data_IF_916280769715
#
_entry.id   IF_916280769715
#
_cell.length_a   1.000
_cell.length_b   1.000
_cell.length_c   1.000
_cell.angle_alpha   90.00
_cell.angle_beta   90.00
_cell.angle_gamma   90.00
#
_symmetry.space_group_name_H-M   'P 1'
#
loop_
_entity.id
_entity.type
_entity.pdbx_description
1 polymer ?
#
# COMPACT_ATOMS: atom_id res chain seq x y z
N UNK A 1 60.21 -36.77 -41.93
CA UNK A 1 60.09 -35.11 -42.60
C UNK A 1 58.23 -36.04 -42.78
N UNK A 2 57.09 -36.44 -41.97
CA UNK A 2 55.88 -35.21 -42.14
C UNK A 2 55.27 -35.07 -40.86
N UNK A 3 54.77 -34.03 -41.00
CA UNK A 3 54.34 -32.79 -40.37
C UNK A 3 53.05 -33.56 -39.36
N UNK A 4 52.61 -33.34 -37.73
CA UNK A 4 51.21 -33.44 -37.55
C UNK A 4 50.90 -31.70 -36.90
N UNK A 5 50.08 -31.27 -37.53
CA UNK A 5 49.51 -30.43 -36.81
C UNK A 5 48.61 -30.69 -36.03
N UNK A 6 48.86 -29.28 -34.65
CA UNK A 6 47.98 -28.87 -33.88
C UNK A 6 46.89 -27.96 -34.03
N UNK A 7 45.71 -28.19 -33.88
CA UNK A 7 44.54 -27.54 -33.56
C UNK A 7 44.61 -26.42 -32.14
N UNK A 8 44.46 -25.11 -32.05
CA UNK A 8 44.05 -24.89 -30.90
C UNK A 8 42.81 -24.70 -30.49
N UNK A 9 43.15 -24.72 -29.11
CA UNK A 9 41.99 -25.20 -28.00
C UNK A 9 41.32 -23.77 -28.15
N UNK A 10 39.85 -23.77 -28.36
CA UNK A 10 39.01 -22.98 -27.68
C UNK A 10 38.62 -23.04 -26.41
N UNK A 11 39.03 -22.10 -25.54
CA UNK A 11 38.53 -21.83 -23.98
C UNK A 11 37.21 -21.13 -24.04
N UNK A 12 35.39 -22.12 -24.49
CA UNK A 12 34.74 -21.52 -24.09
C UNK A 12 34.45 -20.84 -22.39
N UNK A 13 34.36 -19.39 -22.62
CA UNK A 13 34.18 -18.38 -21.61
C UNK A 13 32.73 -18.62 -21.13
N UNK A 14 32.19 -19.87 -20.42
CA UNK A 14 31.03 -19.29 -19.71
C UNK A 14 30.61 -18.09 -19.29
N UNK A 15 30.00 -17.14 -19.66
CA UNK A 15 29.50 -15.75 -19.24
C UNK A 15 28.13 -16.30 -18.39
N UNK A 16 28.72 -15.72 -17.02
CA UNK A 16 27.42 -16.15 -15.76
C UNK A 16 26.94 -14.98 -16.00
N UNK A 17 25.18 -14.79 -15.86
CA UNK A 17 24.07 -13.87 -15.90
C UNK A 17 24.66 -12.57 -14.69
N UNK A 18 25.33 -11.37 -15.19
CA UNK A 18 25.06 -10.40 -14.08
C UNK A 18 24.13 -9.73 -13.94
N UNK A 19 22.43 -9.91 -14.61
CA UNK A 19 21.44 -9.02 -14.24
C UNK A 19 21.07 -9.12 -12.74
N UNK A 20 21.56 -10.18 -11.74
CA UNK A 20 20.98 -10.08 -10.70
C UNK A 20 21.35 -8.79 -9.64
N UNK A 21 22.76 -9.40 -9.75
CA UNK A 21 23.80 -7.93 -8.90
C UNK A 21 23.21 -6.53 -9.16
N UNK A 22 22.70 -5.99 -10.32
CA UNK A 22 23.39 -4.69 -10.90
C UNK A 22 21.68 -4.71 -10.12
N UNK A 23 20.39 -4.97 -9.91
CA UNK A 23 19.23 -4.40 -9.44
C UNK A 23 19.22 -3.79 -8.07
N UNK A 24 20.13 -4.99 -7.19
CA UNK A 24 20.70 -4.17 -5.35
C UNK A 24 21.53 -3.08 -5.21
N UNK A 25 21.93 -2.31 -6.80
CA UNK A 25 22.39 -1.30 -6.34
C UNK A 25 22.24 -0.11 -6.65
N UNK A 26 21.14 0.08 -7.78
CA UNK A 26 20.28 1.38 -8.56
C UNK A 26 19.19 1.69 -7.60
N UNK A 27 18.58 0.21 -6.71
CA UNK A 27 18.14 0.91 -5.78
C UNK A 27 17.99 2.18 -4.63
N UNK A 28 19.70 1.99 -4.26
CA UNK A 28 19.91 2.73 -2.76
C UNK A 28 20.36 3.88 -3.65
N UNK A 29 20.89 3.99 -4.22
CA UNK A 29 21.30 5.42 -4.92
C UNK A 29 20.11 6.81 -5.49
N UNK A 30 18.94 5.96 -5.83
CA UNK A 30 17.66 6.21 -6.24
C UNK A 30 17.47 7.38 -5.35
N UNK A 31 17.07 7.04 -4.12
CA UNK A 31 16.10 7.32 -3.15
C UNK A 31 17.18 8.67 -2.25
N UNK A 32 18.76 8.62 -2.61
CA UNK A 32 19.41 9.51 -1.57
C UNK A 32 19.20 10.86 -2.29
N UNK A 33 19.11 10.55 -3.76
CA UNK A 33 18.87 12.00 -4.72
C UNK A 33 18.12 12.77 -4.43
N UNK A 34 16.69 11.89 -4.47
CA UNK A 34 15.29 12.94 -3.99
C UNK A 34 15.08 13.71 -2.84
N UNK A 35 15.57 12.94 -1.53
CA UNK A 35 15.30 13.69 -0.19
C UNK A 35 16.25 15.35 -0.50
N UNK A 36 16.99 15.56 -1.61
CA UNK A 36 17.70 16.98 -1.31
C UNK A 36 17.05 17.82 -1.94
N UNK A 37 16.47 18.00 -3.06
CA UNK A 37 16.19 18.89 -3.61
C UNK A 37 14.68 19.46 -3.48
N UNK A 38 14.01 18.76 -2.07
CA UNK A 38 13.01 19.13 -1.90
C UNK A 38 13.12 20.33 -0.44
N UNK A 39 14.67 20.61 -0.14
CA UNK A 39 14.17 21.49 1.02
C UNK A 39 14.82 22.96 0.46
N UNK A 40 14.41 23.38 -0.90
CA UNK A 40 14.50 24.48 -1.55
C UNK A 40 13.76 25.39 -2.03
N UNK A 41 12.62 25.27 -2.33
CA UNK A 41 11.64 26.07 -3.61
C UNK A 41 10.34 25.98 -2.67
N UNK A 42 9.95 26.43 -1.31
CA UNK A 42 8.27 26.97 -1.19
C UNK A 42 8.48 28.24 0.04
N UNK A 43 9.47 29.19 -0.36
CA UNK A 43 9.46 30.56 0.08
C UNK A 43 8.13 31.03 -0.72
N UNK A 44 7.21 32.12 0.35
CA UNK A 44 6.51 33.06 0.24
C UNK A 44 5.69 33.14 1.26
N UNK A 45 5.90 34.49 1.84
CA UNK A 45 4.73 35.04 2.71
C UNK A 45 3.94 35.91 1.31
N UNK A 46 2.65 36.91 2.04
CA UNK A 46 2.12 38.24 2.44
C UNK A 46 1.04 38.16 3.45
N UNK A 47 0.98 38.49 4.88
CA UNK A 47 0.68 40.00 4.85
C UNK A 47 -0.69 40.13 5.31
N UNK A 48 -1.37 40.13 6.59
CA UNK A 48 -2.00 41.16 7.69
C UNK A 48 -3.52 41.67 6.90
N UNK A 49 -4.49 41.60 7.74
CA UNK A 49 -5.86 42.25 7.42
C UNK A 49 -6.34 42.27 8.88
N UNK A 50 -6.85 43.04 9.46
CA UNK A 50 -7.79 43.22 10.70
C UNK A 50 -9.22 44.14 10.47
N UNK A 51 -10.31 43.29 10.23
CA UNK A 51 -11.75 44.36 10.72
C UNK A 51 -12.29 43.65 11.80
N UNK A 52 -12.98 44.20 12.72
CA UNK A 52 -14.00 43.78 13.89
C UNK A 52 -15.15 44.30 13.41
N UNK A 53 -16.02 43.38 14.01
CA UNK A 53 -17.76 43.70 14.14
C UNK A 53 -18.70 43.13 13.77
N UNK A 54 -19.68 42.70 14.93
CA UNK A 54 -21.17 42.37 15.17
C UNK A 54 -21.71 41.33 15.37
N UNK A 55 -21.83 40.98 16.35
CA UNK A 55 -23.30 40.10 17.06
C UNK A 55 -23.85 38.89 15.76
N UNK A 56 -23.63 37.74 16.53
CA UNK A 56 -24.83 36.93 16.54
C UNK A 56 -24.78 35.64 17.51
N UNK A 57 -25.76 36.17 18.01
CA UNK A 57 -26.17 35.23 18.76
C UNK A 57 -26.01 33.53 18.71
N UNK A 58 -24.94 33.13 18.39
CA UNK A 58 -24.98 31.23 18.16
C UNK A 58 -24.19 30.81 19.41
N UNK A 59 -24.80 29.70 19.94
CA UNK A 59 -23.97 28.85 21.03
C UNK A 59 -22.86 28.00 20.75
N UNK A 60 -21.46 28.46 20.09
CA UNK A 60 -20.86 27.12 19.96
C UNK A 60 -20.79 26.39 21.28
N UNK A 61 -21.52 25.61 21.25
CA UNK A 61 -21.37 25.01 22.76
C UNK A 61 -20.28 23.65 22.44
N UNK A 62 -19.29 23.50 22.70
CA UNK A 62 -18.51 22.34 22.61
C UNK A 62 -18.59 21.36 22.09
N UNK A 63 -17.01 21.08 21.09
CA UNK A 63 -16.50 20.16 20.48
C UNK A 63 -16.86 18.78 21.24
N UNK A 64 -17.85 18.44 20.44
CA UNK A 64 -17.92 16.91 20.70
C UNK A 64 -16.58 15.86 20.03
N UNK A 65 -15.89 15.10 20.29
CA UNK A 65 -14.51 14.61 19.85
C UNK A 65 -15.59 13.31 18.87
N UNK A 66 -15.06 13.78 17.76
CA UNK A 66 -15.39 12.72 16.56
C UNK A 66 -15.45 11.35 17.08
N UNK A 67 -16.60 10.23 16.28
CA UNK A 67 -17.05 9.32 16.41
C UNK A 67 -15.88 7.84 16.85
N UNK A 68 -14.69 8.03 16.36
CA UNK A 68 -13.46 7.46 16.47
C UNK A 68 -13.05 7.72 18.38
N UNK A 69 -13.23 8.62 18.85
CA UNK A 69 -12.62 8.77 20.41
C UNK A 69 -13.97 7.96 21.13
N UNK A 70 -15.31 7.43 20.62
CA UNK A 70 -15.63 6.91 21.31
C UNK A 70 -16.01 5.45 21.05
N UNK A 71 -15.49 5.22 19.52
CA UNK A 71 -15.79 4.22 19.03
C UNK A 71 -15.57 3.14 19.59
N UNK A 72 -16.31 1.70 19.86
CA UNK A 72 -15.72 0.71 20.24
C UNK A 72 -14.68 -0.64 18.86
N UNK A 73 -14.46 -1.71 19.69
CA UNK A 73 -13.42 -2.02 19.05
C UNK A 73 -14.92 -3.30 18.02
N UNK A 74 -14.72 -3.23 16.90
CA UNK A 74 -15.57 -3.92 15.71
C UNK A 74 -15.91 -2.16 15.05
N UNK A 75 -16.04 -1.22 15.47
CA UNK A 75 -16.50 -0.08 14.79
C UNK A 75 -15.73 0.08 13.29
N UNK A 76 -16.47 -0.04 12.57
CA UNK A 76 -16.08 0.32 10.81
C UNK A 76 -16.82 1.72 10.70
N UNK A 77 -15.80 2.96 10.57
CA UNK A 77 -15.70 4.31 10.07
C UNK A 77 -15.17 4.43 9.16
N UNK A 78 -15.44 5.51 8.23
CA UNK A 78 -15.14 6.06 6.71
C UNK A 78 -15.59 7.75 6.80
N UNK A 79 -14.71 8.29 6.30
CA UNK A 79 -14.75 10.25 6.16
C UNK A 79 -14.82 10.11 4.35
N UNK A 80 -14.58 11.53 4.09
CA UNK A 80 -14.13 12.41 2.98
C UNK A 80 -12.96 12.88 2.94
N UNK A 81 -12.98 13.85 4.43
CA UNK A 81 -11.97 15.03 4.36
C UNK A 81 -10.23 14.33 4.71
N UNK A 82 -9.47 14.47 4.09
CA UNK A 82 -8.04 13.94 4.46
C UNK A 82 -7.76 13.82 5.59
N UNK A 83 -8.47 14.88 6.52
CA UNK A 83 -8.10 15.11 8.62
C UNK A 83 -9.19 13.81 8.85
N UNK A 84 -10.43 13.25 8.55
CA UNK A 84 -11.24 12.06 8.48
C UNK A 84 -11.91 13.47 10.00
N UNK A 85 -11.45 14.60 9.68
CA UNK A 85 -12.71 15.47 10.71
C UNK A 85 -13.89 15.02 10.77
N UNK A 86 -14.28 14.88 9.48
CA UNK A 86 -16.09 14.24 9.32
C UNK A 86 -16.29 12.47 9.44
N UNK A 87 -15.24 11.76 10.30
CA UNK A 87 -15.73 10.34 10.15
C UNK A 87 -16.85 10.23 10.53
N UNK A 88 -17.13 9.38 10.52
CA UNK A 88 -18.84 8.52 10.92
C UNK A 88 -18.74 7.20 10.70
N UNK A 89 -19.42 6.53 11.80
CA UNK A 89 -19.83 5.24 11.74
C UNK A 89 -20.48 4.90 10.66
N UNK A 90 -19.97 3.32 10.10
CA UNK A 90 -20.68 2.11 9.03
C UNK A 90 -21.22 1.59 9.42
N UNK A 91 -21.94 0.74 8.98
CA UNK A 91 -22.23 -1.03 8.99
C UNK A 91 -20.55 -1.40 7.98
N UNK A 92 -19.95 -2.78 8.68
CA UNK A 92 -18.97 -3.16 8.10
C UNK A 92 -19.24 -3.20 7.25
N UNK A 93 -20.48 -4.17 6.38
CA UNK A 93 -20.68 -4.39 5.37
C UNK A 93 -20.54 -3.32 3.99
N UNK A 94 -20.65 -2.01 4.60
CA UNK A 94 -20.65 -0.54 3.83
C UNK A 94 -19.27 -0.35 3.22
N UNK A 95 -18.73 0.21 2.16
CA UNK A 95 -17.61 0.49 1.84
C UNK A 95 -17.27 1.62 2.90
N UNK A 96 -15.90 1.27 3.52
CA UNK A 96 -15.28 1.91 4.75
C UNK A 96 -13.53 1.91 4.46
N UNK A 97 -13.43 2.69 5.64
CA UNK A 97 -12.05 3.34 5.12
C UNK A 97 -10.93 2.46 6.61
N UNK A 98 -11.34 2.04 7.69
CA UNK A 98 -10.88 1.68 8.73
C UNK A 98 -11.63 1.20 9.76
N UNK A 99 -11.00 -0.10 10.50
CA UNK A 99 -11.97 -0.58 11.53
C UNK A 99 -11.12 -0.59 12.38
N UNK A 100 -12.32 0.01 13.92
CA UNK A 100 -11.23 0.15 15.13
C UNK A 100 -11.36 -1.39 15.99
N UNK A 101 -10.16 -1.50 15.83
CA UNK A 101 -9.73 -2.90 16.60
C UNK A 101 -9.72 -2.65 18.20
N UNK A 102 -8.98 -1.90 18.74
CA UNK A 102 -9.69 -1.24 20.40
C UNK A 102 -8.16 -0.20 20.46
N UNK A 103 -8.34 0.45 21.54
CA UNK A 103 -7.35 0.93 22.12
C UNK A 103 -5.98 0.93 23.16
N UNK A 104 -5.63 1.93 23.31
CA UNK A 104 -4.08 1.49 24.02
C UNK A 104 -3.54 2.71 25.04
N UNK A 105 -3.59 2.92 26.16
CA UNK A 105 -3.07 3.68 27.25
C UNK A 105 -1.63 3.80 26.80
N UNK A 106 -0.99 4.62 26.03
CA UNK A 106 0.05 5.22 26.56
C UNK A 106 0.92 5.58 27.49
N UNK A 107 1.75 4.73 28.43
CA UNK A 107 1.93 4.47 29.58
C UNK A 107 2.07 6.00 30.28
N UNK A 108 2.42 5.90 31.48
CA UNK A 108 2.36 7.11 32.83
C UNK A 108 3.89 7.33 32.78
N UNK A 109 4.88 6.40 32.15
CA UNK A 109 6.09 6.58 31.72
C UNK A 109 6.42 7.99 30.60
N UNK A 110 5.83 8.06 29.77
CA UNK A 110 5.55 9.43 29.30
C UNK A 110 5.49 10.59 30.12
N UNK A 111 4.87 10.60 31.49
CA UNK A 111 4.67 11.78 31.94
C UNK A 111 3.19 11.87 32.24
N UNK A 112 3.17 13.15 32.73
CA UNK A 112 1.92 14.07 32.38
C UNK A 112 2.04 15.36 32.18
N UNK A 113 3.18 15.82 31.97
CA UNK A 113 3.90 16.67 31.29
C UNK A 113 4.27 16.23 29.57
N UNK A 114 4.22 15.09 29.67
CA UNK A 114 4.88 14.41 28.29
C UNK A 114 4.18 15.73 27.30
N UNK A 115 5.42 16.40 26.45
CA UNK A 115 5.64 16.99 25.47
C UNK A 115 4.24 16.07 24.05
N UNK A 116 3.83 17.11 23.44
CA UNK A 116 3.10 16.09 22.46
C UNK A 116 3.51 15.59 21.55
N UNK A 117 3.68 14.66 20.95
CA UNK A 117 4.67 13.64 19.81
C UNK A 117 4.95 14.34 19.05
N UNK A 118 6.19 14.19 18.37
CA UNK A 118 5.99 14.36 17.13
C UNK A 118 5.69 13.71 16.36
N UNK A 119 5.45 14.03 14.86
CA UNK A 119 4.57 13.11 13.47
C UNK A 119 5.48 12.20 13.64
N UNK A 120 6.93 11.96 13.23
CA UNK A 120 8.17 10.78 13.13
C UNK A 120 7.79 9.76 14.39
N UNK A 121 7.48 9.96 15.62
CA UNK A 121 7.18 9.29 17.25
C UNK A 121 6.22 9.29 16.98
N UNK A 122 4.96 9.68 16.61
CA UNK A 122 3.29 9.10 16.38
C UNK A 122 3.31 8.10 15.65
N UNK A 123 4.71 7.82 14.56
CA UNK A 123 4.50 6.98 13.50
C UNK A 123 5.17 5.45 14.20
N UNK A 124 5.79 5.76 14.80
CA UNK A 124 6.71 5.18 15.93
C UNK A 124 5.77 4.30 16.96
N UNK A 125 5.12 5.18 17.51
CA UNK A 125 3.92 4.88 18.60
C UNK A 125 3.13 3.97 18.03
N UNK A 126 2.44 4.47 16.61
CA UNK A 126 1.43 3.37 16.12
C UNK A 126 1.85 1.97 15.75
N UNK A 127 2.92 2.08 14.91
CA UNK A 127 3.67 0.60 14.70
C UNK A 127 3.80 0.02 15.72
N UNK A 128 4.38 0.27 16.88
CA UNK A 128 4.67 -0.55 18.07
C UNK A 128 3.08 -0.66 18.93
N UNK A 129 2.58 0.05 19.02
CA UNK A 129 1.24 -0.22 20.45
C UNK A 129 0.47 -0.76 19.18
N UNK A 130 -0.10 -0.41 18.19
CA UNK A 130 -1.39 -0.95 17.46
C UNK A 130 -1.04 -2.28 16.88
N UNK A 131 -0.05 -2.14 16.55
CA UNK A 131 0.54 -3.88 16.21
C UNK A 131 -0.25 -4.98 16.93
N UNK A 132 0.48 -4.58 18.10
CA UNK A 132 0.01 -5.49 19.19
C UNK A 132 -1.32 -5.64 19.38
N UNK A 133 -2.49 -4.55 18.99
CA UNK A 133 -3.47 -4.16 19.37
C UNK A 133 -4.54 -4.94 18.45
N UNK A 134 -3.89 -4.97 17.38
CA UNK A 134 -4.22 -5.57 15.99
C UNK A 134 -3.90 -7.31 15.53
N UNK A 135 -2.96 -7.90 16.28
CA UNK A 135 -2.39 -9.16 16.19
C UNK A 135 -3.39 -9.75 17.60
N UNK A 136 -3.73 -8.80 18.94
CA UNK A 136 -4.85 -9.49 19.40
C UNK A 136 -6.33 -9.46 18.75
N UNK A 137 -6.53 -8.45 18.64
CA UNK A 137 -8.06 -8.12 17.50
C UNK A 137 -8.27 -9.53 16.47
N UNK A 138 -7.56 -9.24 15.56
CA UNK A 138 -7.32 -11.05 14.46
C UNK A 138 -6.80 -12.27 15.41
N UNK A 139 -6.35 -12.65 16.46
CA UNK A 139 -6.40 -13.69 17.39
C UNK A 139 -4.61 -13.99 16.94
N UNK A 140 -4.21 -13.57 16.54
CA UNK A 140 -2.84 -13.62 16.05
C UNK A 140 -2.33 -14.00 14.59
N UNK A 141 -3.60 -13.83 13.81
CA UNK A 141 -3.82 -13.69 12.30
C UNK A 141 -3.50 -12.56 11.52
N UNK A 142 -2.99 -11.70 12.15
CA UNK A 142 -2.17 -10.20 11.83
C UNK A 142 -1.28 -10.39 10.85
N UNK A 143 -1.26 -10.48 9.54
CA UNK A 143 -0.16 -10.51 8.59
C UNK A 143 0.36 -8.85 7.97
N UNK A 144 1.49 -8.71 8.83
CA UNK A 144 1.97 -7.56 8.80
C UNK A 144 2.54 -7.08 7.49
N UNK A 145 2.29 -8.50 6.45
CA UNK A 145 3.03 -7.97 4.71
C UNK A 145 1.69 -7.82 4.11
N UNK A 146 0.31 -8.36 4.93
CA UNK A 146 -1.05 -8.46 4.04
C UNK A 146 -1.47 -7.68 3.52
N UNK A 147 -2.28 -7.63 3.42
CA UNK A 147 -3.34 -6.29 2.43
C UNK A 147 -3.80 -5.22 3.53
N UNK A 148 -3.76 -5.48 4.98
CA UNK A 148 -4.10 -3.81 5.72
C UNK A 148 -3.04 -3.86 6.59
N UNK A 149 -2.88 -2.61 6.92
CA UNK A 149 -1.99 -1.81 8.02
C UNK A 149 -2.41 -1.57 9.17
N UNK A 150 -1.62 -0.88 10.03
CA UNK A 150 -2.01 -0.43 11.61
C UNK A 150 -2.21 0.69 11.54
N UNK A 151 -3.01 1.94 11.13
CA UNK A 151 -4.13 3.14 11.47
C UNK A 151 -3.82 3.28 13.01
N UNK A 152 -4.05 4.81 13.25
CA UNK A 152 -4.44 5.24 14.81
C UNK A 152 -4.89 6.51 14.57
N UNK A 153 -5.74 6.99 15.95
CA UNK A 153 -5.85 8.07 15.92
C UNK A 153 -5.56 8.58 17.11
N UNK A 154 -4.18 9.22 17.42
CA UNK A 154 -4.17 10.09 18.52
C UNK A 154 -4.96 10.96 19.43
N UNK A 155 -4.97 11.04 20.21
CA UNK A 155 -5.94 11.88 21.30
C UNK A 155 -5.66 13.28 20.59
N UNK A 156 -6.61 14.19 20.84
CA UNK A 156 -6.04 16.06 20.65
C UNK A 156 -5.26 16.22 21.19
N UNK A 157 -4.54 17.31 21.18
CA UNK A 157 -3.40 17.62 21.84
C UNK A 157 -3.94 18.73 22.66
N UNK A 158 -5.07 18.86 23.17
CA UNK A 158 -6.01 19.74 23.88
C UNK A 158 -5.99 18.60 25.20
N UNK A 159 -6.72 17.67 24.69
CA UNK A 159 -6.76 16.69 25.47
C UNK A 159 -5.66 15.69 25.90
N UNK A 160 -4.43 15.70 24.99
CA UNK A 160 -3.31 15.54 25.84
C UNK A 160 -3.33 16.53 26.52
N UNK A 161 -2.69 17.49 26.67
CA UNK A 161 -2.26 18.44 27.66
C UNK A 161 -3.40 18.33 28.93
N UNK A 162 -4.42 17.52 28.92
CA UNK A 162 -5.36 17.55 29.74
C UNK A 162 -5.32 16.72 30.32
N UNK A 163 -4.41 15.42 30.01
CA UNK A 163 -3.91 14.08 30.32
C UNK A 163 -4.57 12.88 30.09
N UNK A 164 -4.86 12.65 28.50
CA UNK A 164 -5.69 11.80 27.85
C UNK A 164 -4.14 11.44 27.52
N UNK A 165 -4.30 10.31 27.22
CA UNK A 165 -3.14 9.28 26.53
C UNK A 165 -3.81 7.51 26.01
N UNK A 166 -5.07 7.94 25.36
CA UNK A 166 -5.95 6.89 24.96
C UNK A 166 -4.95 7.00 23.50
N UNK A 167 -4.63 6.09 23.06
CA UNK A 167 -4.55 5.89 21.58
C UNK A 167 -5.34 4.99 20.71
N UNK A 168 -6.63 5.39 19.70
CA UNK A 168 -7.46 4.41 19.17
C UNK A 168 -6.59 4.00 17.93
N UNK A 169 -6.30 2.57 18.10
CA UNK A 169 -5.75 1.73 17.05
C UNK A 169 -7.16 0.97 15.90
N UNK A 170 -6.40 1.05 15.16
CA UNK A 170 -7.57 0.07 13.68
C UNK A 170 -6.65 -0.33 12.49
N UNK A 171 -7.00 -0.77 11.62
CA UNK A 171 -6.65 -1.37 10.41
C UNK A 171 -7.18 -0.47 9.19
N UNK A 172 -6.49 -0.41 8.67
CA UNK A 172 -7.01 0.10 6.89
C UNK A 172 -6.20 -0.28 6.31
N UNK A 173 -6.79 -0.20 4.63
CA UNK A 173 -6.03 -1.13 3.24
C UNK A 173 -5.50 0.40 2.78
N UNK A 174 -4.08 0.17 2.51
CA UNK A 174 -3.52 0.99 1.89
C UNK A 174 -3.54 0.35 0.49
N UNK A 175 -3.60 1.56 -0.34
CA UNK A 175 -3.00 1.54 -2.03
C UNK A 175 -1.39 1.74 -2.52
N UNK A 176 -1.34 1.37 -3.44
CA UNK A 176 -0.17 1.38 -3.99
C UNK A 176 0.69 3.25 -3.84
N UNK A 177 -0.28 3.72 -4.25
CA UNK A 177 0.35 5.71 -3.70
C UNK A 177 -0.02 6.03 -2.39
N UNK A 178 -0.56 5.31 -1.39
CA UNK A 178 -0.33 5.19 -0.33
C UNK A 178 -1.60 5.74 0.24
N UNK A 179 -2.61 5.98 -0.57
CA UNK A 179 -4.15 6.45 -0.36
C UNK A 179 -4.66 5.12 -0.01
N UNK A 180 -5.76 5.46 1.19
CA UNK A 180 -6.64 4.85 1.93
C UNK A 180 -7.55 4.24 0.94
N UNK A 181 -7.62 2.55 0.84
CA UNK A 181 -8.91 2.05 -0.37
C UNK A 181 -9.68 1.89 0.57
N UNK A 182 -10.84 2.40 -0.13
CA UNK A 182 -12.43 1.67 1.14
C UNK A 182 -11.96 -0.11 0.98
N UNK A 183 -12.91 -0.49 1.95
CA UNK A 183 -13.26 -2.17 1.65
C UNK A 183 -14.42 -2.38 3.05
N UNK A 184 -15.26 -3.82 2.28
CA UNK A 184 -16.27 -4.09 3.18
C UNK A 184 -16.18 -5.47 4.02
N UNK A 185 -16.95 -5.59 4.98
CA UNK A 185 -16.63 -6.69 5.75
C UNK A 185 -15.58 -6.31 7.26
N UNK A 186 -16.05 -7.47 7.93
CA UNK A 186 -15.34 -7.05 9.15
C UNK A 186 -13.21 -7.69 9.20
N UNK A 187 -12.71 -6.62 8.93
CA UNK A 187 -11.16 -7.15 9.11
C UNK A 187 -10.81 -8.81 9.80
N UNK A 188 -11.88 -9.07 10.92
CA UNK A 188 -11.87 -10.32 11.54
C UNK A 188 -12.16 -11.42 10.25
N UNK A 189 -13.08 -11.31 9.21
CA UNK A 189 -13.45 -12.56 8.77
C UNK A 189 -12.91 -12.23 7.31
N UNK A 190 -12.01 -10.88 7.02
CA UNK A 190 -11.71 -11.00 5.84
C UNK A 190 -9.88 -11.28 5.72
N UNK A 191 -9.86 -12.72 4.91
CA UNK A 191 -8.58 -12.55 4.28
C UNK A 191 -7.68 -12.04 4.39
N UNK A 192 -6.39 -12.07 4.58
CA UNK A 192 -5.14 -10.99 5.26
C UNK A 192 -4.55 -11.02 3.95
N UNK A 193 -4.46 -12.02 2.70
CA UNK A 193 -3.27 -12.24 1.92
C UNK A 193 -3.63 -10.64 0.76
N UNK A 194 -2.42 -10.06 0.56
CA UNK A 194 -2.68 -8.99 -0.25
C UNK A 194 -2.58 -9.15 -1.65
N UNK A 195 -4.31 -9.55 -2.12
CA UNK A 195 -4.26 -9.08 -2.95
C UNK A 195 -5.43 -8.38 -3.66
N UNK A 196 -5.77 -8.28 -5.14
CA UNK A 196 -6.66 -7.62 -5.48
C UNK A 196 -7.46 -8.50 -5.97
N UNK A 197 -8.55 -8.35 -6.32
CA UNK A 197 -9.81 -8.79 -7.18
C UNK A 197 -9.44 -9.28 -8.67
N UNK A 198 -9.90 -10.22 -9.15
CA UNK A 198 -9.84 -10.97 -10.37
C UNK A 198 -10.82 -9.41 -11.45
N UNK A 199 -9.97 -9.32 -12.30
CA UNK A 199 -10.31 -7.84 -13.28
C UNK A 199 -10.17 -6.80 -12.68
N UNK A 200 -9.75 -6.44 -11.32
CA UNK A 200 -8.89 -5.46 -10.62
C UNK A 200 -8.25 -4.63 -11.70
N UNK A 201 -8.07 -3.52 -12.22
CA UNK A 201 -6.98 -2.38 -12.87
C UNK A 201 -6.19 -1.37 -11.88
N UNK A 202 -4.91 -1.72 -11.71
CA UNK A 202 -4.25 -0.80 -10.86
C UNK A 202 -3.52 0.51 -11.81
N UNK A 203 -4.19 2.10 -11.49
CA UNK A 203 -3.64 2.85 -12.07
C UNK A 203 -1.81 2.98 -12.65
N UNK A 204 -1.93 3.99 -13.08
CA UNK A 204 -0.28 4.34 -13.05
C UNK A 204 -0.03 5.79 -13.18
N UNK A 205 0.62 6.34 -12.70
CA UNK A 205 1.19 8.02 -12.47
C UNK A 205 2.53 8.08 -12.71
N UNK A 206 3.08 8.53 -13.80
CA UNK A 206 4.33 8.01 -14.55
C UNK A 206 4.52 7.15 -14.77
N UNK A 207 5.57 6.16 -14.04
CA UNK A 207 6.10 4.63 -14.45
C UNK A 207 5.77 4.14 -13.02
N UNK A 208 4.97 4.36 -11.90
CA UNK A 208 4.61 3.87 -10.63
C UNK A 208 3.16 3.62 -10.77
N UNK A 209 3.30 2.63 -9.78
CA UNK A 209 1.63 1.96 -9.90
C UNK A 209 0.87 2.95 -9.21
N UNK A 210 -0.42 3.06 -9.02
CA UNK A 210 -1.41 4.09 -8.23
C UNK A 210 -2.41 2.75 -7.82
N UNK A 211 -3.56 3.46 -7.45
CA UNK A 211 -4.64 2.53 -6.60
C UNK A 211 -5.76 1.84 -8.08
N UNK A 212 -6.68 1.55 -7.70
CA UNK A 212 -7.97 0.90 -7.85
C UNK A 212 -8.40 1.46 -9.56
N UNK A 213 -8.36 1.70 -10.99
CA UNK A 213 -8.88 2.56 -11.59
C UNK A 213 -10.01 1.51 -12.73
N UNK A 214 -10.69 2.20 -13.53
CA UNK A 214 -10.97 1.58 -14.56
C UNK A 214 -10.11 1.13 -15.51
N UNK A 215 -10.25 -0.25 -16.09
CA UNK A 215 -9.21 -0.88 -17.24
C UNK A 215 -9.26 -0.18 -18.40
N UNK A 216 -10.62 1.06 -18.80
CA UNK A 216 -10.15 1.60 -19.95
C UNK A 216 -9.75 2.64 -20.00
N UNK A 217 -9.29 3.12 -18.71
CA UNK A 217 -8.27 4.40 -18.16
C UNK A 217 -6.80 3.88 -18.44
N UNK A 218 -5.56 4.58 -18.86
CA UNK A 218 -4.42 4.06 -18.36
C UNK A 218 -4.04 3.45 -16.73
N UNK A 219 -3.93 2.86 -16.93
CA UNK A 219 -3.30 1.52 -16.00
C UNK A 219 -1.97 0.95 -16.52
N UNK A 220 -1.45 0.11 -14.60
CA UNK A 220 -0.03 -0.55 -14.75
C UNK A 220 -0.40 -1.71 -15.08
N UNK A 221 -1.28 -2.62 -14.22
CA UNK A 221 -1.50 -3.68 -13.95
C UNK A 221 -2.82 -4.19 -14.23
N UNK A 222 -3.42 -5.40 -14.18
CA UNK A 222 -4.58 -6.39 -14.51
C UNK A 222 -4.45 -7.65 -13.91
N UNK A 223 -5.50 -7.56 -12.48
CA UNK A 223 -5.41 -8.70 -11.91
C UNK A 223 -6.01 -9.79 -12.76
N UNK A 224 -5.27 -11.10 -12.83
CA UNK A 224 -6.08 -12.13 -14.19
C UNK A 224 -6.45 -13.04 -13.21
N UNK A 225 -5.57 -13.43 -12.09
CA UNK A 225 -6.13 -14.55 -11.12
C UNK A 225 -5.59 -14.53 -9.81
N UNK A 226 -6.37 -15.15 -9.17
CA UNK A 226 -6.23 -15.67 -7.50
C UNK A 226 -5.77 -17.46 -6.81
N UNK A 227 -3.97 -17.24 -6.99
CA UNK A 227 -4.02 -18.38 -6.74
C UNK A 227 -4.26 -18.40 -5.48
N UNK A 228 -4.83 -19.83 -4.69
CA UNK A 228 -4.59 -20.26 -2.67
C UNK A 228 -3.15 -21.20 -2.77
N UNK A 229 -2.09 -20.75 -2.61
CA UNK A 229 -1.28 -22.16 -2.49
C UNK A 229 -1.49 -22.73 -1.36
N UNK A 230 -2.46 -22.78 -0.29
CA UNK A 230 -2.83 -23.57 0.35
C UNK A 230 -3.56 -24.83 -0.04
N UNK A 231 -4.13 -24.65 -1.10
CA UNK A 231 -4.52 -26.11 -1.90
C UNK A 231 -3.57 -27.16 -2.19
N UNK A 232 -2.45 -26.56 -2.47
CA UNK A 232 -1.52 -27.32 -3.23
C UNK A 232 -0.64 -27.95 -2.21
N UNK A 233 0.17 -26.85 -1.37
CA UNK A 233 1.25 -27.11 -0.34
C UNK A 233 0.38 -27.56 0.95
N UNK A 234 -0.32 -28.44 1.30
CA UNK A 234 -0.75 -28.87 2.49
C UNK A 234 0.15 -29.10 3.36
N UNK A 235 1.13 -29.46 3.37
CA UNK A 235 2.35 -29.44 4.22
C UNK A 235 3.16 -28.79 5.39
N UNK A 236 2.53 -27.68 4.45
CA UNK A 236 3.14 -26.51 5.36
C UNK A 236 3.87 -25.33 4.54
N UNK A 237 4.71 -24.24 5.06
CA UNK A 237 4.83 -23.29 4.11
C UNK A 237 5.73 -23.64 2.86
N UNK A 238 5.89 -23.31 1.55
CA UNK A 238 5.95 -23.74 0.78
C UNK A 238 6.98 -22.46 0.55
N UNK A 239 9.04 -23.05 0.51
CA UNK A 239 9.98 -21.93 0.33
C UNK A 239 9.52 -21.21 -1.25
N UNK A 240 9.98 -20.44 -1.65
CA UNK A 240 10.03 -19.43 -2.74
C UNK A 240 9.96 -20.07 -4.18
N UNK A 241 11.21 -20.89 -3.94
CA UNK A 241 11.65 -22.12 -4.79
C UNK A 241 10.91 -23.03 -5.11
N UNK A 242 9.84 -23.30 -4.61
CA UNK A 242 8.79 -24.43 -4.82
C UNK A 242 7.29 -23.48 -5.28
N UNK A 243 7.61 -22.29 -4.89
CA UNK A 243 6.21 -21.78 -5.13
C UNK A 243 6.39 -20.84 -6.98
N UNK A 244 7.53 -20.85 -7.16
CA UNK A 244 8.05 -20.26 -8.53
C UNK A 244 7.56 -20.77 -9.77
N UNK A 245 8.13 -21.92 -9.90
CA UNK A 245 7.53 -22.94 -10.98
C UNK A 245 6.19 -22.89 -11.16
N UNK A 246 5.24 -23.38 -9.58
CA UNK A 246 4.05 -24.03 -9.74
C UNK A 246 3.06 -22.70 -9.96
N UNK A 247 3.55 -21.06 -9.44
CA UNK A 247 2.67 -19.68 -9.67
C UNK A 247 3.13 -19.36 -11.03
N UNK A 248 4.47 -19.89 -11.93
CA UNK A 248 4.84 -19.69 -13.30
C UNK A 248 3.57 -20.58 -14.20
N UNK A 249 3.58 -21.86 -13.80
CA UNK A 249 2.42 -22.69 -14.32
C UNK A 249 0.67 -22.19 -14.36
N UNK A 250 0.50 -21.90 -13.03
CA UNK A 250 -1.05 -21.92 -12.52
C UNK A 250 -1.72 -20.03 -13.21
N UNK A 251 -0.44 -19.34 -13.14
CA UNK A 251 -0.67 -17.66 -13.26
C UNK A 251 -0.69 -17.49 -15.03
N UNK A 252 0.11 -18.44 -15.77
CA UNK A 252 -0.39 -18.37 -17.06
C UNK A 252 -1.64 -18.88 -17.60
N UNK A 253 -1.88 -20.19 -16.95
CA UNK A 253 -3.16 -20.68 -17.46
C UNK A 253 -4.03 -19.78 -17.03
N UNK A 254 -4.15 -19.07 -15.49
CA UNK A 254 -5.45 -18.05 -15.24
C UNK A 254 -5.71 -17.13 -15.87
N UNK A 255 -4.61 -16.61 -16.75
CA UNK A 255 -3.94 -15.57 -17.16
C UNK A 255 -4.80 -15.62 -18.60
N UNK A 256 -4.38 -16.91 -19.13
CA UNK A 256 -5.09 -17.09 -20.49
C UNK A 256 -6.19 -17.87 -20.39
N UNK A 257 -7.15 -18.10 -19.38
CA UNK A 257 -8.21 -18.39 -19.23
C UNK A 257 -9.19 -17.22 -19.24
N UNK A 258 -9.19 -16.04 -18.54
CA UNK A 258 -9.07 -15.08 -18.22
C UNK A 258 -9.49 -13.80 -19.39
N UNK A 259 -8.23 -13.99 -20.50
CA UNK A 259 -8.10 -13.78 -21.63
C UNK A 259 -8.72 -14.26 -22.44
N UNK A 260 -9.30 -15.14 -22.50
CA UNK A 260 -9.87 -16.59 -23.38
C UNK A 260 -8.57 -16.81 -24.83
N UNK A 261 -7.57 -16.79 -24.35
CA UNK A 261 -6.15 -17.13 -25.48
C UNK A 261 -5.41 -17.60 -24.57
N UNK A 262 -4.80 -18.65 -24.90
CA UNK A 262 -3.02 -19.20 -24.51
C UNK A 262 -2.05 -18.32 -24.67
N UNK A 263 -2.04 -17.53 -26.01
CA UNK A 263 -1.20 -16.50 -26.34
C UNK A 263 -1.51 -14.84 -25.91
N UNK A 264 -2.84 -14.59 -25.37
CA UNK A 264 -3.23 -13.34 -25.38
C UNK A 264 -2.07 -12.83 -24.63
N UNK A 265 -1.84 -12.55 -23.99
CA UNK A 265 -0.40 -11.94 -23.47
C UNK A 265 0.61 -11.61 -23.92
N UNK A 266 1.36 -12.74 -24.85
CA UNK A 266 2.25 -12.38 -25.60
C UNK A 266 2.07 -11.90 -26.60
N UNK A 267 1.05 -12.33 -27.56
CA UNK A 267 0.62 -11.74 -28.57
C UNK A 267 0.13 -9.79 -28.32
N UNK A 268 -0.02 -9.50 -27.22
CA UNK A 268 -0.50 -8.46 -26.91
C UNK A 268 0.84 -7.41 -26.34
N UNK A 269 1.97 -8.15 -26.54
CA UNK A 269 2.81 -8.13 -25.30
C UNK A 269 3.15 -7.47 -24.23
N UNK A 270 2.52 -8.03 -23.42
CA UNK A 270 2.20 -8.27 -22.41
C UNK A 270 3.00 -9.15 -21.11
N UNK A 271 3.33 -9.31 -20.27
CA UNK A 271 4.16 -10.00 -19.11
C UNK A 271 3.14 -10.16 -18.11
N UNK A 272 2.99 -11.66 -18.04
CA UNK A 272 2.26 -12.27 -16.86
C UNK A 272 3.53 -12.35 -15.79
N UNK A 273 3.02 -12.09 -14.62
CA UNK A 273 4.04 -12.21 -12.83
C UNK A 273 2.91 -12.61 -11.82
N UNK A 274 3.80 -12.59 -10.68
CA UNK A 274 2.79 -13.27 -10.06
C UNK A 274 4.27 -12.29 -8.79
N UNK A 275 3.77 -12.90 -7.23
CA UNK A 275 4.42 -12.66 -5.97
C UNK A 275 4.87 -13.87 -5.52
N UNK A 276 5.72 -14.14 -4.82
CA UNK A 276 5.31 -15.18 -3.73
C UNK A 276 5.28 -14.75 -2.36
N UNK A 277 4.78 -15.84 -1.60
CA UNK A 277 4.11 -15.51 -0.33
C UNK A 277 5.35 -15.39 0.39
N UNK A 278 5.36 -14.71 1.62
CA UNK A 278 6.44 -15.53 2.49
C UNK A 278 6.17 -16.07 3.88
N UNK A 279 7.14 -16.33 4.48
CA UNK A 279 6.78 -16.94 5.45
C UNK A 279 6.00 -16.33 6.45
N UNK A 280 6.40 -15.31 7.16
CA UNK A 280 5.82 -14.49 7.78
C UNK A 280 4.23 -14.62 7.44
N UNK A 281 3.72 -14.07 5.98
CA UNK A 281 2.65 -14.27 6.25
C UNK A 281 1.88 -15.77 5.97
N UNK A 282 2.19 -16.31 5.61
CA UNK A 282 1.70 -17.96 5.86
C UNK A 282 1.79 -17.88 6.96
N UNK A 283 2.61 -18.05 7.87
CA UNK A 283 2.35 -18.03 9.76
C UNK A 283 1.36 -17.39 10.37
N UNK A 284 1.12 -15.70 9.59
CA UNK A 284 -0.27 -15.54 10.12
C UNK A 284 -1.49 -15.41 9.12
N UNK A 285 -1.33 -16.96 8.44
CA UNK A 285 -2.67 -17.15 7.72
C UNK A 285 -2.72 -16.68 6.65
N UNK A 286 -2.08 -16.06 5.80
CA UNK A 286 -2.45 -15.71 4.40
C UNK A 286 -1.91 -16.90 3.45
N UNK A 287 -3.14 -16.90 2.38
CA UNK A 287 -2.70 -18.24 1.09
C UNK A 287 -2.71 -18.37 0.12
N UNK A 288 -2.51 -16.38 -0.62
CA UNK A 288 -3.31 -16.04 -1.56
C UNK A 288 -2.31 -15.10 -2.23
N UNK A 289 -2.32 -15.36 -3.59
CA UNK A 289 -1.36 -14.58 -4.11
C UNK A 289 -2.21 -14.15 -5.53
N UNK A 290 -1.72 -13.26 -6.34
CA UNK A 290 -2.81 -12.63 -7.53
C UNK A 290 -1.69 -12.76 -8.79
N UNK A 291 -2.45 -13.32 -9.35
CA UNK A 291 -1.81 -13.29 -11.03
C UNK A 291 -1.84 -11.98 -12.11
N UNK A 292 -0.73 -11.53 -12.03
CA UNK A 292 -1.05 -10.14 -13.01
C UNK A 292 -0.68 -10.10 -13.96
N UNK A 293 -0.71 -9.12 -14.64
CA UNK A 293 -0.81 -8.92 -16.01
C UNK A 293 0.25 -7.21 -16.18
N UNK A 294 0.81 -6.66 -17.14
CA UNK A 294 1.99 -5.68 -16.98
C UNK A 294 2.49 -5.43 -18.50
N UNK A 295 2.80 -3.95 -19.00
CA UNK A 295 3.96 -3.92 -19.71
C UNK A 295 5.09 -2.80 -18.67
N UNK A 296 6.06 -3.28 -19.57
CA UNK A 296 7.53 -2.43 -18.95
C UNK A 296 7.49 -1.19 -20.26
N UNK A 297 8.51 -0.01 -19.96
CA UNK A 297 8.96 1.14 -20.69
C UNK A 297 9.83 0.35 -21.22
N UNK A 298 10.62 0.79 -22.29
CA UNK A 298 12.06 0.77 -23.16
C UNK A 298 13.22 0.61 -21.73
N UNK A 299 14.03 0.00 -21.74
CA UNK A 299 15.16 0.02 -20.64
C UNK A 299 14.82 -0.39 -19.23
N UNK A 300 13.66 -1.12 -19.13
CA UNK A 300 13.27 -1.35 -17.79
C UNK A 300 12.77 -0.23 -16.74
N UNK A 301 12.21 0.93 -17.26
CA UNK A 301 12.75 2.15 -16.81
C UNK A 301 11.03 2.45 -15.53
N UNK A 302 10.50 1.16 -15.69
CA UNK A 302 9.13 1.10 -15.13
C UNK A 302 7.86 0.87 -15.82
N UNK A 303 6.62 0.81 -14.96
CA UNK A 303 5.63 0.32 -15.83
C UNK A 303 5.37 0.86 -17.28
N UNK A 304 4.87 0.72 -18.45
CA UNK A 304 4.37 1.37 -19.29
C UNK A 304 2.30 1.58 -19.44
N UNK A 305 2.12 2.67 -19.42
CA UNK A 305 0.78 2.66 -19.76
C UNK A 305 0.11 1.94 -20.41
N UNK A 306 -0.83 0.67 -19.44
CA UNK A 306 -1.79 -0.16 -20.71
C UNK A 306 -3.09 0.42 -20.60
N UNK A 307 -3.91 0.69 -21.85
CA UNK A 307 -5.26 1.05 -21.97
C UNK A 307 -6.17 -0.23 -22.74
N UNK A 308 -7.21 -0.29 -21.86
CA UNK A 308 -8.15 -1.33 -22.03
C UNK A 308 -7.22 -2.90 -21.46
N UNK A 309 -8.98 -3.71 -21.25
CA UNK A 309 -8.24 -5.50 -20.93
C UNK A 309 -8.03 -5.99 -21.52
N UNK A 310 -6.54 -6.98 -21.24
CA UNK A 310 -6.32 -8.37 -21.60
C UNK A 310 -7.20 -9.34 -22.38
N UNK A 311 -8.41 -8.99 -21.34
CA UNK A 311 -9.89 -10.01 -22.22
C UNK A 311 -10.35 -9.16 -24.02
N UNK A 312 -10.04 -8.20 -23.59
CA UNK A 312 -10.49 -7.01 -24.87
C UNK A 312 -9.33 -6.74 -25.54
N UNK A 313 -9.39 -5.52 -26.56
CA UNK A 313 -8.39 -5.13 -27.28
C UNK A 313 -7.50 -4.30 -25.82
N UNK A 314 -6.14 -4.14 -26.21
CA UNK A 314 -5.19 -3.26 -25.53
C UNK A 314 -4.13 -2.52 -26.43
N UNK A 315 -4.09 -1.49 -25.81
CA UNK A 315 -2.91 -0.29 -26.12
C UNK A 315 -1.72 -0.10 -25.39
N UNK A 316 -0.50 -0.33 -25.61
CA UNK A 316 0.53 -0.25 -24.66
C UNK A 316 1.52 1.04 -25.12
N UNK A 317 1.32 2.30 -23.99
CA UNK A 317 2.04 3.37 -24.32
C UNK A 317 3.93 2.75 -24.53
N UNK A 318 4.53 3.68 -25.11
CA UNK A 318 6.14 3.84 -24.67
C UNK A 318 6.74 4.96 -24.15
N UNK A 319 6.13 6.02 -23.11
CA UNK A 319 6.47 6.81 -22.88
C UNK A 319 5.50 7.06 -21.39
N UNK A 320 6.38 7.51 -20.48
CA UNK A 320 5.61 7.70 -18.24
C UNK A 320 4.32 8.48 -18.92
N UNK A 321 3.43 7.63 -18.18
CA UNK A 321 2.10 8.83 -18.09
C UNK A 321 2.80 9.88 -17.32
N UNK A 322 0.93 10.76 -17.24
CA UNK A 322 1.20 11.79 -16.49
C UNK A 322 1.08 11.50 -15.06
N UNK A 323 1.98 12.43 -14.62
CA UNK A 323 2.27 12.33 -13.15
C UNK A 323 0.80 12.89 -12.44
N UNK A 324 0.37 11.98 -11.84
CA UNK A 324 -0.83 12.50 -10.64
C UNK A 324 -0.03 13.48 -9.74
N UNK A 325 -0.13 14.82 -9.25
CA UNK A 325 0.26 15.81 -8.50
C UNK A 325 -0.73 16.08 -7.23
N UNK A 326 -1.43 14.95 -7.16
CA UNK A 326 -2.78 14.69 -5.96
C UNK A 326 -1.84 13.39 -5.34
N UNK A 327 -0.74 12.99 -5.57
CA UNK A 327 -0.76 12.17 -4.51
C UNK A 327 0.56 12.52 -2.86
N UNK A 328 -0.42 13.47 -2.14
CA UNK A 328 0.42 14.03 -0.85
C UNK A 328 0.29 12.69 -0.07
N UNK A 329 0.57 12.29 0.37
CA UNK A 329 0.11 11.29 1.65
C UNK A 329 -0.65 11.81 2.15
N UNK A 330 -1.68 10.91 2.86
CA UNK A 330 -3.05 11.24 3.41
C UNK A 330 -2.45 11.62 5.13
N UNK A 331 -1.87 12.13 5.49
CA UNK A 331 -1.59 11.87 6.89
C UNK A 331 -2.76 13.28 7.66
N UNK A 332 -2.94 12.72 8.54
CA UNK A 332 -4.04 13.23 9.29
C UNK A 332 -3.57 14.72 9.64
N UNK A 333 -3.87 15.70 9.56
CA UNK A 333 -3.57 16.95 9.31
C UNK A 333 -3.28 17.59 10.96
N UNK A 334 -2.65 18.10 11.17
CA UNK A 334 -2.63 19.43 12.07
C UNK A 334 -3.53 20.34 12.22
N UNK A 335 -3.89 20.80 14.30
CA UNK A 335 -4.38 21.24 14.09
C UNK A 335 -3.22 22.84 14.29
N UNK A 336 -2.88 23.74 13.50
CA UNK A 336 -1.99 24.94 13.37
C UNK A 336 -1.81 24.83 14.87
N UNK A 337 -1.19 25.45 15.61
CA UNK A 337 -0.49 26.56 16.57
C UNK A 337 -0.56 28.21 15.70
N UNK A 338 -1.62 28.62 16.24
CA UNK A 338 -1.39 30.08 16.62
C UNK A 338 -1.05 30.49 18.02
N UNK A 339 0.48 30.81 17.66
CA UNK A 339 1.09 31.62 19.34
C UNK A 339 0.72 33.35 18.66
N UNK A 340 0.74 34.20 19.05
CA UNK A 340 1.13 35.26 19.43
C UNK A 340 2.25 35.54 19.98
#
# INVERSE_FOLDING_TARGET
MAESTSPPGERGKRRKPKAQLVMMISAACGAAVILVVSMVTNWSEPGGGVVAGARGTGSSTTTAPPPVFEAKSGTCLNWTESNATDARQLNCSDPHLFEVTGTVELGPELGPNAPYPTTEQWMQIKQQRCTEVAVRYLKGDFDEEGRFIVGAFPPPQESWANGDRTLHCGLQRPGPAGELLRFSGSVRDLDQSDVYDIGTCLGISGAAMSGPTSCAEPHSVEVTGIVDLGKEFSAGYPPSAKQDPFLATKCNELTAKYAGSPTAAKDKKLTVYWDTLSKQSWEAGSRKVDCKVSALLPDDAGFAPVTGSIAGQVQIGTEPAPTDSSAAPTTVPETGTETG
#
